data_IF_231513761226
#
_entry.id   IF_231513761226
#
_cell.length_a   1.000
_cell.length_b   1.000
_cell.length_c   1.000
_cell.angle_alpha   90.00
_cell.angle_beta   90.00
_cell.angle_gamma   90.00
#
_symmetry.space_group_name_H-M   'P 1'
#
loop_
_entity.id
_entity.type
_entity.pdbx_description
1 polymer ?
#
# COMPACT_ATOMS: atom_id res chain seq x y z
N UNK A 1 -24.18 -41.76 -83.74
CA UNK A 1 -25.07 -40.10 -83.81
C UNK A 1 -24.35 -40.15 -82.14
N UNK A 2 -23.50 -39.12 -82.19
CA UNK A 2 -23.45 -38.68 -80.87
C UNK A 2 -24.24 -37.45 -80.05
N UNK A 3 -24.45 -37.48 -79.04
CA UNK A 3 -25.07 -36.45 -78.89
C UNK A 3 -24.41 -35.46 -78.38
N UNK A 4 -24.39 -33.85 -78.55
CA UNK A 4 -23.82 -32.88 -77.71
C UNK A 4 -23.70 -32.55 -76.85
N UNK A 5 -22.61 -32.05 -75.68
CA UNK A 5 -23.15 -31.49 -74.74
C UNK A 5 -23.16 -30.00 -74.69
N UNK A 6 -24.23 -29.53 -74.35
CA UNK A 6 -23.97 -27.93 -74.25
C UNK A 6 -23.58 -27.62 -72.92
N UNK A 7 -22.60 -26.57 -73.03
CA UNK A 7 -21.99 -25.94 -71.68
C UNK A 7 -22.63 -24.63 -71.57
N UNK A 8 -23.33 -24.77 -70.18
CA UNK A 8 -23.97 -23.53 -69.93
C UNK A 8 -22.71 -22.68 -69.28
N UNK A 9 -22.24 -21.57 -69.65
CA UNK A 9 -21.70 -20.27 -69.70
C UNK A 9 -22.26 -19.97 -68.08
N UNK A 10 -21.61 -19.77 -67.15
CA UNK A 10 -21.57 -18.73 -65.70
C UNK A 10 -21.59 -17.65 -65.59
N UNK A 11 -22.64 -17.01 -65.27
CA UNK A 11 -22.18 -15.58 -64.98
C UNK A 11 -21.83 -15.52 -63.60
N UNK A 12 -20.61 -14.88 -63.46
CA UNK A 12 -19.85 -14.50 -62.61
C UNK A 12 -20.61 -13.17 -62.15
N UNK A 13 -20.84 -12.42 -60.48
CA UNK A 13 -21.31 -10.93 -59.99
C UNK A 13 -20.39 -10.43 -60.24
N UNK A 14 -20.67 -8.71 -60.40
CA UNK A 14 -19.53 -7.81 -60.40
C UNK A 14 -19.05 -7.77 -58.86
N UNK A 15 -17.90 -7.92 -58.49
CA UNK A 15 -17.10 -7.40 -57.39
C UNK A 15 -16.41 -5.92 -57.36
N UNK A 16 -17.30 -5.44 -56.78
CA UNK A 16 -16.90 -3.70 -56.19
C UNK A 16 -17.65 -3.22 -54.78
N UNK A 17 -18.80 -3.73 -54.38
CA UNK A 17 -19.44 -3.33 -53.25
C UNK A 17 -19.00 -3.50 -52.22
N UNK A 18 -18.11 -4.52 -51.87
CA UNK A 18 -17.68 -5.37 -50.54
C UNK A 18 -16.72 -4.12 -50.01
N UNK A 19 -15.78 -4.02 -50.88
CA UNK A 19 -14.46 -3.29 -50.42
C UNK A 19 -14.84 -2.13 -49.86
N UNK A 20 -15.99 -1.31 -50.74
CA UNK A 20 -15.68 -0.13 -50.12
C UNK A 20 -16.62 0.60 -48.54
N UNK A 21 -17.20 -1.09 -48.43
CA UNK A 21 -18.12 -0.77 -46.81
C UNK A 21 -17.29 -1.39 -45.52
N UNK A 22 -16.13 -2.11 -46.33
CA UNK A 22 -15.02 -2.46 -45.48
C UNK A 22 -14.20 -1.49 -44.56
N UNK A 23 -13.71 -1.01 -45.70
CA UNK A 23 -12.34 0.38 -45.26
C UNK A 23 -13.74 1.55 -44.70
N UNK A 24 -15.16 1.59 -45.17
CA UNK A 24 -16.13 2.74 -44.72
C UNK A 24 -16.15 2.39 -42.93
N UNK A 25 -16.48 1.43 -42.34
CA UNK A 25 -16.61 0.50 -41.65
C UNK A 25 -15.35 0.75 -40.85
N UNK A 26 -13.93 0.67 -40.80
CA UNK A 26 -12.92 0.78 -40.35
C UNK A 26 -12.46 1.63 -39.97
N UNK A 27 -13.10 2.88 -41.06
CA UNK A 27 -12.74 3.95 -40.54
C UNK A 27 -13.77 4.83 -39.66
N UNK A 28 -15.15 4.71 -39.51
CA UNK A 28 -15.72 4.55 -38.89
C UNK A 28 -15.40 4.24 -37.44
N UNK A 29 -15.35 3.07 -37.13
CA UNK A 29 -14.51 2.69 -35.95
C UNK A 29 -13.14 3.25 -35.19
N UNK A 30 -12.34 3.51 -36.20
CA UNK A 30 -11.15 4.25 -35.87
C UNK A 30 -11.24 5.54 -35.60
N UNK A 31 -12.57 6.66 -35.91
CA UNK A 31 -12.99 7.88 -35.86
C UNK A 31 -13.66 7.73 -34.72
N UNK A 32 -14.75 6.54 -34.61
CA UNK A 32 -15.67 6.90 -33.05
C UNK A 32 -14.42 6.19 -32.04
N UNK A 33 -13.38 5.36 -31.61
CA UNK A 33 -12.62 5.52 -31.04
C UNK A 33 -11.54 6.23 -30.54
N UNK A 34 -10.87 6.99 -31.55
CA UNK A 34 -10.59 8.27 -31.75
C UNK A 34 -11.53 9.59 -30.54
N UNK A 35 -12.47 9.77 -31.00
CA UNK A 35 -13.50 10.21 -30.44
C UNK A 35 -13.77 9.90 -28.72
N UNK A 36 -13.55 8.49 -28.13
CA UNK A 36 -13.62 8.16 -26.79
C UNK A 36 -12.69 8.33 -26.23
N UNK A 37 -11.39 8.96 -26.44
CA UNK A 37 -10.29 9.44 -25.91
C UNK A 37 -10.99 10.28 -24.29
N UNK A 38 -11.32 10.03 -23.04
CA UNK A 38 -11.42 10.89 -22.45
C UNK A 38 -10.62 12.39 -22.57
N UNK A 39 -10.80 13.16 -23.26
CA UNK A 39 -10.09 14.75 -22.86
C UNK A 39 -10.04 14.65 -21.61
N UNK A 40 -8.98 14.32 -20.58
CA UNK A 40 -8.67 14.69 -19.53
C UNK A 40 -9.00 15.85 -18.88
N UNK A 41 -9.19 16.69 -17.78
CA UNK A 41 -9.58 17.70 -16.75
C UNK A 41 -9.06 18.74 -17.28
N UNK A 42 -9.29 20.08 -17.16
CA UNK A 42 -8.82 20.89 -17.34
C UNK A 42 -7.21 21.10 -16.79
N UNK A 43 -6.54 21.77 -16.54
CA UNK A 43 -5.20 21.57 -16.17
C UNK A 43 -5.07 23.00 -14.97
N UNK A 44 -4.85 22.35 -13.61
CA UNK A 44 -4.40 23.08 -12.57
C UNK A 44 -3.34 24.09 -12.42
N UNK A 45 -3.45 24.82 -11.19
CA UNK A 45 -2.29 25.30 -10.89
C UNK A 45 -0.84 24.23 -10.05
N UNK A 46 -2.32 23.35 -8.81
CA UNK A 46 -1.75 22.28 -8.05
C UNK A 46 -2.75 20.97 -8.29
N UNK A 47 -2.23 20.32 -6.96
CA UNK A 47 -3.45 19.20 -7.00
C UNK A 47 -4.30 19.53 -5.90
N UNK A 48 -3.99 20.55 -4.74
CA UNK A 48 -5.05 20.99 -4.09
C UNK A 48 -6.23 21.83 -5.07
N UNK A 49 -6.32 22.40 -6.00
CA UNK A 49 -7.26 22.79 -7.03
C UNK A 49 -8.01 21.97 -7.23
N UNK A 50 -7.49 21.03 -8.01
CA UNK A 50 -8.25 19.46 -8.30
C UNK A 50 -9.82 19.49 -7.49
N UNK A 51 -10.76 18.62 -8.19
CA UNK A 51 -11.62 17.82 -7.13
C UNK A 51 -10.76 16.19 -7.43
N UNK A 52 -11.65 15.29 -6.62
CA UNK A 52 -11.08 13.94 -6.67
C UNK A 52 -12.26 13.26 -8.06
N UNK A 53 -13.46 14.25 -8.83
CA UNK A 53 -13.37 13.69 -10.38
C UNK A 53 -12.45 13.62 -10.90
N UNK A 54 -11.81 15.26 -11.00
CA UNK A 54 -10.77 15.36 -12.23
C UNK A 54 -9.61 14.13 -11.26
N UNK A 55 -9.00 14.61 -10.35
CA UNK A 55 -7.67 13.67 -10.15
C UNK A 55 -8.31 12.06 -10.50
N UNK A 56 -9.35 11.32 -10.29
CA UNK A 56 -9.66 10.58 -11.07
C UNK A 56 -9.25 10.19 -12.47
N UNK A 57 -10.28 11.22 -13.06
CA UNK A 57 -9.87 10.97 -14.67
C UNK A 57 -8.14 11.36 -14.88
N UNK A 58 -7.57 12.12 -14.25
CA UNK A 58 -5.67 12.15 -14.70
C UNK A 58 -5.54 10.67 -13.84
N UNK A 59 -5.93 9.62 -12.98
CA UNK A 59 -5.42 8.99 -12.63
C UNK A 59 -5.50 7.76 -13.78
N UNK A 60 -6.95 7.82 -14.27
CA UNK A 60 -7.12 6.79 -15.15
C UNK A 60 -5.88 7.57 -16.92
N UNK A 61 -5.67 8.35 -16.80
CA UNK A 61 -4.67 9.08 -17.94
C UNK A 61 -3.13 8.08 -17.68
N UNK A 62 -2.93 8.65 -15.92
CA UNK A 62 -1.69 7.88 -15.61
C UNK A 62 -1.94 6.14 -15.77
N UNK A 63 -2.77 5.36 -15.73
CA UNK A 63 -2.93 4.36 -15.53
C UNK A 63 -2.48 3.67 -17.06
N UNK A 64 -3.18 4.31 -18.07
CA UNK A 64 -3.48 3.79 -19.56
C UNK A 64 -2.05 4.00 -19.68
N UNK A 65 -0.60 4.64 -19.30
CA UNK A 65 0.66 4.69 -19.65
C UNK A 65 0.86 3.81 -19.90
N UNK A 66 0.85 2.31 -19.10
CA UNK A 66 1.39 1.19 -18.94
C UNK A 66 3.20 1.40 -18.39
N UNK A 67 3.72 2.48 -18.05
CA UNK A 67 5.09 2.67 -18.15
C UNK A 67 5.31 4.04 -16.84
N UNK A 68 6.19 4.11 -16.41
CA UNK A 68 6.80 4.99 -15.29
C UNK A 68 7.07 6.25 -15.99
N UNK A 69 7.73 6.40 -17.11
CA UNK A 69 7.98 7.43 -17.83
C UNK A 69 6.51 8.37 -18.53
N UNK A 70 6.25 7.74 -19.04
CA UNK A 70 4.31 7.78 -19.49
C UNK A 70 3.66 8.47 -18.58
N UNK A 71 3.49 8.01 -17.53
CA UNK A 71 3.03 8.13 -16.10
C UNK A 71 3.35 9.43 -16.27
N UNK A 72 4.95 9.57 -15.44
CA UNK A 72 5.59 11.33 -14.87
C UNK A 72 5.09 11.54 -15.98
N UNK A 73 4.94 11.85 -17.49
CA UNK A 73 4.45 13.00 -18.28
C UNK A 73 3.13 13.17 -18.62
N UNK A 74 2.52 12.59 -17.85
CA UNK A 74 1.04 12.73 -17.80
C UNK A 74 0.93 13.56 -16.39
N UNK A 75 1.41 13.10 -15.26
CA UNK A 75 1.78 13.99 -13.99
C UNK A 75 2.58 15.27 -13.84
N UNK A 76 3.11 15.74 -14.97
CA UNK A 76 4.05 16.72 -15.06
C UNK A 76 3.09 17.82 -15.78
N UNK A 77 2.31 17.35 -16.85
CA UNK A 77 0.94 17.65 -17.93
C UNK A 77 0.11 18.72 -16.46
N UNK A 78 0.01 17.73 -15.76
CA UNK A 78 -1.05 18.07 -14.83
C UNK A 78 -0.36 18.45 -13.09
N UNK A 79 0.94 18.67 -13.22
CA UNK A 79 1.59 19.82 -12.13
C UNK A 79 1.13 18.49 -10.64
N UNK A 80 1.75 17.19 -11.19
CA UNK A 80 0.80 16.18 -9.86
C UNK A 80 2.78 16.17 -9.53
N UNK A 81 3.40 16.44 -9.90
CA UNK A 81 5.23 16.30 -9.88
C UNK A 81 5.81 17.67 -10.03
N UNK A 82 6.93 17.66 -9.69
CA UNK A 82 8.13 18.72 -10.10
C UNK A 82 8.67 18.48 -11.67
N UNK A 83 8.80 20.04 -11.66
CA UNK A 83 9.09 19.92 -13.39
C UNK A 83 10.29 18.56 -14.11
N UNK A 84 10.91 18.12 -13.11
CA UNK A 84 12.00 17.00 -13.20
C UNK A 84 10.88 15.73 -13.48
N UNK A 85 10.24 15.53 -12.75
CA UNK A 85 9.30 14.20 -12.35
C UNK A 85 9.56 13.74 -11.37
N UNK A 86 10.14 14.52 -10.25
CA UNK A 86 10.15 13.80 -8.96
C UNK A 86 8.66 13.77 -7.87
N UNK A 87 9.06 13.39 -7.17
CA UNK A 87 7.68 13.48 -6.34
C UNK A 87 8.45 13.86 -4.55
N UNK A 88 8.67 15.10 -3.96
CA UNK A 88 9.35 15.83 -2.97
C UNK A 88 8.13 16.62 -2.12
N UNK A 89 6.69 15.84 -1.88
CA UNK A 89 6.10 15.86 -0.61
C UNK A 89 5.19 17.17 -0.99
N UNK A 90 5.38 18.02 -2.03
CA UNK A 90 4.85 19.51 -1.95
C UNK A 90 3.50 18.95 -2.60
N UNK A 91 3.36 17.69 -3.37
CA UNK A 91 2.36 17.64 -4.18
C UNK A 91 1.01 17.02 -3.22
N UNK A 92 0.22 17.71 -2.90
CA UNK A 92 -0.65 17.58 -1.48
C UNK A 92 -2.21 18.00 -1.87
N UNK A 93 -3.15 17.26 -0.88
CA UNK A 93 -4.64 17.53 -1.06
C UNK A 93 -5.04 17.59 0.10
N UNK A 94 -6.03 18.64 0.52
CA UNK A 94 -6.54 19.08 1.96
C UNK A 94 -7.89 17.81 1.90
N UNK A 95 -8.29 16.97 2.73
CA UNK A 95 -9.50 16.03 2.67
C UNK A 95 -10.17 16.66 4.44
N UNK A 96 -11.23 16.78 4.31
CA UNK A 96 -11.90 17.65 5.22
C UNK A 96 -12.58 15.72 5.95
N UNK A 97 -12.61 14.78 6.92
CA UNK A 97 -13.18 13.56 7.42
C UNK A 97 -14.51 14.28 7.71
N UNK A 98 -15.22 13.08 7.90
CA UNK A 98 -16.94 13.63 8.18
C UNK A 98 -17.45 14.37 9.69
N UNK A 99 -16.06 14.30 10.46
CA UNK A 99 -16.28 14.61 12.05
C UNK A 99 -15.53 15.90 11.77
N UNK A 100 -15.15 16.58 10.61
CA UNK A 100 -14.83 18.22 11.05
C UNK A 100 -13.21 17.82 10.79
N UNK A 101 -12.42 16.87 11.37
CA UNK A 101 -11.24 17.20 11.00
C UNK A 101 -10.59 17.22 9.98
N UNK A 102 -9.80 18.11 10.07
CA UNK A 102 -8.96 18.81 8.31
C UNK A 102 -7.55 18.14 8.62
N UNK A 103 -7.80 16.97 7.62
CA UNK A 103 -6.27 16.21 7.21
C UNK A 103 -5.95 16.43 5.96
N UNK A 104 -4.44 15.68 5.72
CA UNK A 104 -4.07 16.19 4.09
C UNK A 104 -3.20 14.63 3.70
N UNK A 105 -3.47 14.87 2.25
CA UNK A 105 -2.83 13.60 1.72
C UNK A 105 -1.58 14.01 0.52
N UNK A 106 -0.58 13.71 0.50
CA UNK A 106 0.14 13.75 -0.34
C UNK A 106 0.54 12.35 -1.34
N UNK A 107 0.52 12.27 -2.88
CA UNK A 107 1.09 11.60 -3.54
C UNK A 107 2.24 11.31 -3.74
N UNK A 108 2.42 9.64 -3.21
CA UNK A 108 3.32 8.58 -2.86
C UNK A 108 4.00 7.86 -4.34
N UNK A 109 3.11 7.80 -5.04
CA UNK A 109 3.81 7.04 -6.55
C UNK A 109 2.70 7.50 -7.75
N UNK A 110 3.18 6.75 -8.70
CA UNK A 110 2.09 6.58 -10.13
C UNK A 110 2.88 5.38 -10.65
N UNK A 111 1.57 4.70 -11.19
CA UNK A 111 1.59 3.03 -11.55
C UNK A 111 1.73 2.11 -10.83
N UNK A 112 2.20 2.20 -9.13
CA UNK A 112 2.68 1.00 -8.55
C UNK A 112 1.80 0.15 -8.42
N UNK A 113 1.01 0.08 -7.79
CA UNK A 113 -0.22 -0.79 -7.38
C UNK A 113 -1.22 -1.51 -8.15
N UNK A 114 -1.46 -2.65 -8.28
CA UNK A 114 -1.82 -3.80 -9.43
C UNK A 114 -3.77 -3.46 -8.36
N UNK A 115 -4.41 -3.06 -9.05
CA UNK A 115 -5.77 -3.00 -8.79
C UNK A 115 -6.50 -4.81 -8.71
N UNK A 116 -6.80 -4.99 -7.57
CA UNK A 116 -7.52 -6.44 -7.02
C UNK A 116 -8.50 -6.96 -8.37
N UNK A 117 -9.33 -5.81 -8.92
CA UNK A 117 -10.41 -6.81 -10.22
C UNK A 117 -8.99 -7.02 -11.42
N UNK A 118 -7.94 -7.12 -11.21
CA UNK A 118 -6.86 -7.16 -12.52
C UNK A 118 -7.36 -6.27 -13.76
N UNK A 119 -7.39 -5.18 -13.58
CA UNK A 119 -7.52 -4.49 -14.99
C UNK A 119 -6.72 -3.42 -15.25
N UNK A 120 -5.68 -3.95 -14.39
CA UNK A 120 -4.62 -3.46 -14.39
C UNK A 120 -3.73 -2.38 -13.46
N UNK A 121 -2.75 -1.78 -13.25
CA UNK A 121 -2.54 -0.15 -12.12
C UNK A 121 -3.10 0.85 -11.69
N UNK A 122 -3.28 1.11 -11.03
CA UNK A 122 -3.81 2.42 -10.35
C UNK A 122 -2.57 3.27 -10.41
N UNK A 123 -3.59 4.29 -11.17
CA UNK A 123 -3.05 5.58 -11.80
C UNK A 123 -2.13 6.36 -10.61
N UNK A 124 -2.67 6.61 -9.55
CA UNK A 124 -2.13 7.40 -8.06
C UNK A 124 -2.16 7.06 -6.94
N UNK A 125 -1.23 7.28 -5.81
CA UNK A 125 -1.17 6.34 -4.96
C UNK A 125 -0.88 7.20 -4.19
N UNK A 126 -1.38 7.32 -2.96
CA UNK A 126 -2.11 8.70 -2.17
C UNK A 126 -1.10 8.36 -0.37
N UNK A 127 -0.98 8.87 0.31
CA UNK A 127 -0.37 8.53 2.06
C UNK A 127 -0.97 9.95 2.53
N UNK A 128 -1.26 9.76 3.62
CA UNK A 128 -2.00 10.39 4.52
C UNK A 128 -0.49 11.74 5.03
N UNK A 129 -0.50 12.78 5.39
CA UNK A 129 0.99 13.46 5.98
C UNK A 129 1.03 13.09 7.25
N UNK A 130 -0.16 13.05 7.98
CA UNK A 130 -0.30 13.25 9.44
C UNK A 130 -1.39 11.66 10.18
N UNK A 131 -0.58 11.85 11.35
CA UNK A 131 -1.40 10.81 11.79
C UNK A 131 -3.53 10.99 11.72
N UNK A 132 -3.79 10.16 11.08
CA UNK A 132 -5.69 10.65 11.25
C UNK A 132 -6.40 9.91 12.59
N UNK A 133 -5.42 8.76 13.16
CA UNK A 133 -5.65 8.57 14.91
C UNK A 133 -4.73 7.86 15.26
N UNK A 134 -4.91 7.46 16.56
CA UNK A 134 -3.93 6.54 17.08
C UNK A 134 -4.30 5.08 17.89
N UNK A 135 -3.98 4.28 17.25
CA UNK A 135 -4.46 2.75 17.13
C UNK A 135 -3.36 1.60 17.58
N UNK A 136 -3.98 0.69 18.64
CA UNK A 136 -3.33 -0.36 18.23
C UNK A 136 -3.16 -1.41 17.07
N UNK A 137 -1.87 -1.95 16.64
CA UNK A 137 -2.18 -2.34 15.59
C UNK A 137 -2.86 -4.02 16.11
N UNK A 138 -3.21 -4.54 17.01
CA UNK A 138 -3.91 -5.61 17.35
C UNK A 138 -4.13 -5.31 18.84
N UNK A 139 -5.39 -5.86 19.24
CA UNK A 139 -6.24 -5.45 20.30
C UNK A 139 -5.82 -6.27 21.56
N UNK A 140 -5.83 -6.42 22.42
CA UNK A 140 -5.28 -7.46 23.52
C UNK A 140 -5.50 -8.64 23.86
N UNK A 141 -7.52 -8.38 23.27
CA UNK A 141 -7.54 -9.95 23.77
C UNK A 141 -7.71 -10.79 22.24
N UNK A 142 -6.89 -9.81 21.08
CA UNK A 142 -7.11 -10.86 19.99
C UNK A 142 -5.61 -11.46 20.00
N UNK A 143 -4.26 -10.90 20.81
CA UNK A 143 -3.28 -11.06 20.85
C UNK A 143 -3.55 -12.47 21.93
N UNK A 144 -3.80 -12.21 23.27
CA UNK A 144 -4.39 -13.35 24.21
C UNK A 144 -4.88 -14.60 23.35
N UNK A 145 -5.72 -14.39 22.47
CA UNK A 145 -6.67 -15.41 22.00
C UNK A 145 -5.51 -15.93 21.11
N UNK A 146 -4.68 -15.32 20.09
CA UNK A 146 -3.83 -15.77 19.39
C UNK A 146 -2.51 -16.62 20.34
N UNK A 147 -2.26 -15.83 21.25
CA UNK A 147 -1.29 -16.92 22.32
C UNK A 147 -1.53 -18.52 22.65
N UNK A 148 -3.39 -18.01 23.60
CA UNK A 148 -3.47 -19.29 23.58
C UNK A 148 -4.16 -20.55 22.28
N UNK A 149 -4.04 -20.14 21.08
CA UNK A 149 -4.13 -20.64 19.93
C UNK A 149 -2.87 -21.55 19.43
N UNK A 150 -1.35 -20.95 19.62
CA UNK A 150 -0.50 -21.03 19.78
C UNK A 150 0.15 -22.64 21.25
N UNK A 151 -0.49 -22.03 22.10
CA UNK A 151 -0.65 -23.21 23.55
C UNK A 151 -1.14 -24.27 22.75
N UNK A 152 -2.57 -24.60 22.40
CA UNK A 152 -3.35 -25.32 21.80
C UNK A 152 -2.84 -26.47 20.98
N UNK A 153 -2.36 -25.44 19.76
CA UNK A 153 -1.72 -26.09 18.82
C UNK A 153 -0.41 -26.57 18.57
N UNK A 154 0.58 -26.00 19.13
CA UNK A 154 1.89 -25.65 19.13
C UNK A 154 2.44 -24.63 18.02
N UNK A 155 1.36 -23.78 17.29
CA UNK A 155 1.41 -22.75 15.88
C UNK A 155 0.40 -21.91 15.69
N UNK A 156 0.88 -20.99 15.25
CA UNK A 156 -0.29 -19.93 14.86
C UNK A 156 0.76 -19.29 13.50
N UNK A 157 -0.36 -18.21 12.99
CA UNK A 157 0.32 -17.06 12.02
C UNK A 157 -0.52 -16.02 12.11
N UNK A 158 0.08 -15.01 12.10
CA UNK A 158 -0.61 -13.66 12.16
C UNK A 158 -0.10 -12.59 11.06
N UNK A 159 -0.74 -12.18 10.07
CA UNK A 159 -0.38 -11.45 9.02
C UNK A 159 -1.29 -9.94 9.10
N UNK A 160 -1.37 -8.94 8.55
CA UNK A 160 -1.40 -7.36 8.24
C UNK A 160 -3.36 -7.75 8.25
N UNK A 161 -3.40 -9.06 7.28
CA UNK A 161 -5.05 -9.17 7.30
C UNK A 161 -5.58 -9.69 8.72
N UNK A 162 -4.82 -10.06 9.57
CA UNK A 162 -5.20 -10.63 10.75
C UNK A 162 -5.40 -9.26 12.16
N UNK A 163 -5.03 -8.42 11.63
CA UNK A 163 -5.74 -7.35 12.61
C UNK A 163 -6.18 -6.33 13.07
N UNK A 164 -6.06 -6.33 14.03
CA UNK A 164 -7.37 -4.97 14.52
C UNK A 164 -7.48 -3.76 13.83
N UNK A 165 -6.45 -3.52 13.20
CA UNK A 165 -6.36 -2.22 12.68
C UNK A 165 -6.53 -2.31 10.98
N UNK A 166 -6.04 -3.50 10.76
CA UNK A 166 -6.72 -3.59 9.43
C UNK A 166 -8.25 -3.30 9.29
N UNK A 167 -9.15 -3.92 9.85
CA UNK A 167 -10.12 -4.12 10.35
C UNK A 167 -10.94 -2.59 10.32
N UNK A 168 -10.43 -1.92 11.24
CA UNK A 168 -10.45 -0.59 11.85
C UNK A 168 -10.21 0.49 10.72
N UNK A 169 -9.31 0.24 9.84
CA UNK A 169 -9.68 0.87 8.46
C UNK A 169 -10.42 0.90 7.25
N UNK A 170 -10.78 -0.29 7.32
CA UNK A 170 -11.36 -1.29 5.99
C UNK A 170 -12.86 -0.76 6.64
N UNK A 171 -13.23 -0.55 7.81
CA UNK A 171 -15.05 -0.64 8.24
C UNK A 171 -15.03 1.08 8.59
N UNK A 172 -14.28 1.21 9.94
CA UNK A 172 -14.73 2.84 10.58
C UNK A 172 -14.07 3.58 10.07
N UNK A 173 -12.68 3.78 9.62
CA UNK A 173 -12.06 4.67 9.33
C UNK A 173 -12.42 5.29 7.50
N UNK A 174 -12.69 4.39 6.74
CA UNK A 174 -13.63 4.71 5.54
C UNK A 174 -14.74 5.04 5.50
N UNK A 175 -15.15 4.97 6.62
CA UNK A 175 -16.81 5.57 6.75
C UNK A 175 -16.54 7.10 7.10
N UNK A 176 -15.39 7.70 7.42
CA UNK A 176 -14.99 8.70 7.91
C UNK A 176 -14.30 9.88 6.90
N UNK A 177 -14.21 9.01 5.69
CA UNK A 177 -14.17 9.71 4.57
C UNK A 177 -14.80 10.65 4.25
N UNK A 178 -15.09 11.55 3.27
CA UNK A 178 -15.99 12.24 2.10
C UNK A 178 -16.10 11.32 1.36
N UNK A 179 -17.34 11.19 0.85
CA UNK A 179 -18.03 10.48 0.13
C UNK A 179 -17.63 10.77 -1.23
N UNK A 180 -17.15 11.80 -1.62
CA UNK A 180 -16.68 12.31 -3.13
C UNK A 180 -14.99 11.83 -3.05
N UNK A 181 -14.44 11.68 -1.92
CA UNK A 181 -13.17 10.09 -2.03
C UNK A 181 -13.67 9.59 -1.83
N UNK A 182 -14.00 8.43 -0.99
CA UNK A 182 -14.18 7.28 -0.71
C UNK A 182 -14.84 6.71 -1.94
N UNK A 183 -15.88 7.24 -3.00
CA UNK A 183 -16.23 7.05 -4.29
C UNK A 183 -14.70 6.75 -5.20
N UNK A 184 -13.97 7.01 -5.39
CA UNK A 184 -12.86 7.34 -6.35
C UNK A 184 -11.70 5.91 -5.55
N UNK A 185 -12.16 5.91 -4.63
CA UNK A 185 -10.69 4.46 -3.57
C UNK A 185 -11.23 3.00 -4.65
N UNK A 186 -9.95 2.99 -4.77
CA UNK A 186 -9.86 1.66 -5.55
C UNK A 186 -9.27 0.69 -5.02
N UNK A 187 -9.59 -0.33 -5.12
CA UNK A 187 -9.24 -1.77 -3.87
C UNK A 187 -7.61 -2.30 -4.81
N UNK A 188 -6.65 -2.45 -4.41
CA UNK A 188 -5.45 -2.61 -5.03
C UNK A 188 -4.83 -3.76 -4.19
N UNK A 189 -4.20 -5.11 -5.20
CA UNK A 189 -3.35 -6.23 -4.29
C UNK A 189 -2.08 -5.76 -3.62
N UNK A 190 -2.29 -6.06 -2.28
CA UNK A 190 -1.19 -6.00 -0.75
C UNK A 190 -0.20 -7.59 -0.86
N UNK A 191 1.14 -7.77 -0.78
CA UNK A 191 1.18 -8.52 -0.42
C UNK A 191 1.97 -8.44 0.85
N UNK A 192 1.15 -9.07 1.75
CA UNK A 192 2.15 -9.02 3.50
C UNK A 192 2.90 -10.73 3.32
N UNK A 193 3.78 -10.28 4.19
CA UNK A 193 4.70 -11.64 5.07
C UNK A 193 3.56 -12.32 5.90
N UNK A 194 3.53 -13.52 6.28
CA UNK A 194 2.83 -14.24 7.30
C UNK A 194 4.00 -14.55 8.43
N UNK A 195 4.02 -14.16 9.24
CA UNK A 195 4.45 -14.48 10.78
C UNK A 195 4.15 -15.53 11.05
N UNK A 196 4.84 -16.67 10.94
CA UNK A 196 4.92 -18.08 11.67
C UNK A 196 5.47 -18.08 12.82
N UNK A 197 4.39 -18.20 13.95
CA UNK A 197 4.64 -18.53 15.70
C UNK A 197 4.32 -19.69 15.93
N UNK A 198 5.26 -19.90 16.44
CA UNK A 198 5.67 -21.01 17.57
C UNK A 198 5.64 -20.92 18.98
N UNK A 199 5.57 -22.01 20.10
CA UNK A 199 5.46 -21.86 21.83
C UNK A 199 7.36 -21.77 21.76
N UNK A 200 7.01 -20.98 22.71
CA UNK A 200 8.81 -20.41 23.66
C UNK A 200 8.02 -20.44 25.23
N UNK A 201 9.32 -20.72 25.73
CA UNK A 201 9.50 -20.40 26.81
C UNK A 201 10.12 -18.66 27.38
N UNK A 202 9.41 -17.75 28.02
CA UNK A 202 9.90 -17.37 29.19
C UNK A 202 10.36 -17.15 29.76
N UNK A 203 11.21 -16.21 30.69
CA UNK A 203 11.65 -15.83 32.12
C UNK A 203 11.13 -14.89 32.17
N UNK A 204 10.14 -14.40 33.48
CA UNK A 204 9.96 -13.41 34.32
C UNK A 204 11.17 -13.67 35.23
N UNK A 205 11.64 -12.30 35.95
CA UNK A 205 12.67 -12.31 36.83
C UNK A 205 11.78 -11.44 37.81
N UNK A 206 11.38 -11.88 38.66
CA UNK A 206 11.08 -11.27 39.85
C UNK A 206 11.31 -11.34 41.29
N UNK A 207 12.73 -10.31 41.67
CA UNK A 207 13.62 -10.70 42.03
C UNK A 207 14.13 -11.73 42.18
N UNK A 208 14.74 -12.60 43.32
CA UNK A 208 15.43 -14.22 42.66
C UNK A 208 15.44 -15.20 42.11
N UNK A 209 13.10 -15.41 41.56
CA UNK A 209 12.97 -16.52 41.45
C UNK A 209 12.91 -16.05 39.72
N UNK A 210 13.08 -16.98 39.26
CA UNK A 210 12.94 -16.86 37.49
C UNK A 210 11.45 -17.62 37.88
N UNK A 211 10.48 -17.58 37.36
CA UNK A 211 9.35 -17.89 36.65
C UNK A 211 9.22 -18.30 35.26
N UNK A 212 8.94 -19.48 34.65
CA UNK A 212 8.73 -20.09 33.11
C UNK A 212 7.42 -19.63 33.21
N UNK A 213 7.50 -18.44 31.83
CA UNK A 213 6.08 -17.84 31.16
C UNK A 213 6.04 -18.83 29.76
N UNK A 214 4.54 -19.59 29.47
CA UNK A 214 4.44 -19.46 28.17
C UNK A 214 4.49 -18.60 27.71
N UNK A 215 5.42 -18.26 26.10
CA UNK A 215 5.17 -17.26 25.35
C UNK A 215 5.26 -17.86 23.77
N UNK A 216 5.10 -16.69 22.63
CA UNK A 216 5.63 -16.97 21.45
C UNK A 216 6.73 -16.22 20.93
N UNK A 217 7.06 -17.31 19.89
CA UNK A 217 8.66 -16.76 18.90
C UNK A 217 7.90 -16.37 17.68
N UNK A 218 8.80 -16.48 16.78
CA UNK A 218 8.38 -16.25 15.26
C UNK A 218 9.42 -17.87 15.02
N UNK A 219 9.15 -18.78 14.19
CA UNK A 219 9.67 -19.91 13.99
C UNK A 219 10.43 -19.58 11.91
N UNK A 220 11.29 -19.14 12.97
CA UNK A 220 12.56 -19.27 11.80
C UNK A 220 13.08 -20.26 11.10
N UNK A 221 12.41 -21.42 11.32
CA UNK A 221 12.61 -22.55 10.55
C UNK A 221 11.49 -22.94 10.02
N UNK A 222 10.56 -22.23 9.55
CA UNK A 222 8.99 -22.36 8.95
C UNK A 222 9.73 -21.49 7.23
N UNK A 223 9.11 -22.41 6.15
CA UNK A 223 9.16 -21.58 4.97
C UNK A 223 8.78 -20.17 4.94
N UNK A 224 9.25 -19.38 4.59
CA UNK A 224 8.29 -17.75 3.92
C UNK A 224 6.88 -17.78 3.44
N UNK A 225 6.26 -17.32 4.21
CA UNK A 225 4.76 -17.51 3.05
C UNK A 225 4.43 -15.72 3.02
N UNK A 226 3.68 -15.47 2.21
CA UNK A 226 3.49 -14.75 1.93
C UNK A 226 1.54 -14.64 1.57
N UNK A 227 0.90 -13.57 2.01
CA UNK A 227 -0.30 -13.57 1.61
C UNK A 227 -0.64 -12.40 0.90
N UNK A 228 -1.71 -12.03 -0.16
CA UNK A 228 -2.14 -10.95 -0.58
C UNK A 228 -3.81 -10.85 -0.64
N UNK A 229 -3.81 -9.39 0.26
CA UNK A 229 -5.17 -8.77 0.24
C UNK A 229 -5.84 -7.50 -0.37
N UNK A 230 -7.25 -7.56 -0.24
CA UNK A 230 -7.92 -6.41 -1.52
C UNK A 230 -7.74 -5.12 -0.99
N UNK A 231 -7.39 -4.44 -0.62
CA UNK A 231 -6.71 -3.19 0.21
C UNK A 231 -7.70 -1.88 -0.56
N UNK A 232 -8.80 -1.47 -0.07
CA UNK A 232 -8.46 0.25 -0.51
C UNK A 232 -7.92 1.03 0.30
N UNK A 233 -7.96 0.82 1.58
CA UNK A 233 -6.63 1.93 2.50
C UNK A 233 -5.76 0.40 3.31
N UNK A 234 -4.68 0.77 3.48
CA UNK A 234 -3.44 -0.09 4.01
C UNK A 234 -2.48 0.71 4.58
N UNK A 235 -1.56 0.44 5.94
CA UNK A 235 -0.41 0.81 5.45
C UNK A 235 0.84 0.24 5.07
N UNK A 236 1.97 1.57 4.93
CA UNK A 236 3.18 0.64 4.05
C UNK A 236 3.35 0.03 4.34
N UNK A 237 4.36 -1.42 3.68
CA UNK A 237 5.38 -1.58 4.18
C UNK A 237 6.75 -1.29 4.57
N UNK A 238 7.36 -1.93 4.98
CA UNK A 238 8.97 -1.13 5.34
C UNK A 238 9.62 -1.36 3.72
N UNK A 239 9.57 -2.03 3.55
CA UNK A 239 10.56 -1.67 1.97
C UNK A 239 9.61 -0.96 0.47
N UNK A 240 8.49 -0.87 0.92
CA UNK A 240 7.42 0.70 0.02
C UNK A 240 8.43 1.67 0.60
N UNK A 241 9.03 2.01 2.32
CA UNK A 241 9.46 3.20 2.36
C UNK A 241 10.78 3.14 2.01
N UNK A 242 11.38 2.10 2.62
CA UNK A 242 12.77 2.29 2.69
C UNK A 242 13.46 1.55 1.65
N UNK A 243 14.89 1.79 1.20
CA UNK A 243 15.68 1.23 -0.28
C UNK A 243 15.58 -0.19 0.62
N UNK A 244 15.43 -1.76 -0.12
CA UNK A 244 16.26 -2.80 0.01
C UNK A 244 17.57 -3.01 0.00
N UNK A 245 18.29 -2.26 -0.79
CA UNK A 245 19.79 -2.56 -0.79
C UNK A 245 20.36 -2.04 0.26
N UNK A 246 19.48 -1.13 1.28
CA UNK A 246 20.21 -0.75 2.54
C UNK A 246 19.58 -1.59 3.45
N UNK A 247 18.91 -2.64 3.75
CA UNK A 247 17.70 -2.88 4.71
C UNK A 247 19.03 -3.75 5.40
N UNK A 248 19.98 -4.22 5.70
CA UNK A 248 20.59 -4.86 6.14
C UNK A 248 20.05 -6.03 6.58
N UNK A 249 19.44 -6.63 6.08
CA UNK A 249 18.28 -7.49 6.22
C UNK A 249 18.80 -9.19 5.81
N UNK A 250 20.77 -8.79 5.52
CA UNK A 250 20.75 -10.42 4.84
C UNK A 250 21.31 -11.22 6.27
N UNK A 251 21.35 -11.12 7.13
CA UNK A 251 22.18 -12.21 8.42
C UNK A 251 20.78 -13.32 8.65
N UNK A 252 19.98 -12.93 8.69
CA UNK A 252 18.95 -13.61 9.59
C UNK A 252 17.75 -14.24 8.60
N UNK A 253 17.22 -15.27 8.67
CA UNK A 253 16.39 -15.99 7.61
C UNK A 253 14.95 -15.16 7.80
N UNK A 254 14.39 -14.34 8.86
CA UNK A 254 13.17 -13.95 9.06
C UNK A 254 13.62 -12.73 8.10
N UNK A 255 14.70 -11.81 7.81
CA UNK A 255 15.06 -10.83 7.23
C UNK A 255 14.84 -10.70 5.65
N UNK A 256 14.34 -11.84 4.75
CA UNK A 256 13.71 -12.29 3.85
C UNK A 256 12.55 -12.19 3.79
N UNK A 257 11.55 -12.09 4.37
CA UNK A 257 10.17 -11.96 4.16
C UNK A 257 9.28 -10.70 3.83
N UNK A 258 9.95 -9.73 4.44
CA UNK A 258 9.58 -8.30 4.28
C UNK A 258 9.84 -8.08 3.01
N UNK A 259 10.79 -8.40 2.04
CA UNK A 259 11.15 -8.36 1.16
C UNK A 259 9.98 -8.81 -0.01
N UNK A 260 9.53 -9.61 -0.43
CA UNK A 260 8.09 -9.90 -0.51
C UNK A 260 7.08 -8.60 -0.54
N UNK A 261 6.62 -7.46 0.28
CA UNK A 261 5.77 -7.33 1.23
C UNK A 261 6.07 -5.46 -0.47
N UNK A 262 6.75 -5.84 -1.00
CA UNK A 262 6.48 -4.43 -2.32
C UNK A 262 7.90 -4.26 -2.92
N UNK A 263 7.57 -3.12 -2.99
CA UNK A 263 8.97 -2.07 -3.42
C UNK A 263 8.63 -0.90 -3.45
N UNK A 264 10.25 -0.07 -2.99
CA UNK A 264 9.77 1.39 -2.62
C UNK A 264 9.50 2.10 -3.84
N UNK A 265 8.26 3.01 -2.64
CA UNK A 265 7.55 4.35 -3.45
C UNK A 265 8.44 5.31 -4.39
N UNK A 266 7.74 5.87 -5.26
CA UNK A 266 8.02 6.97 -5.74
C UNK A 266 8.74 8.20 -4.92
N UNK A 267 7.93 8.72 -3.82
CA UNK A 267 8.11 9.51 -3.22
C UNK A 267 9.27 9.53 -2.25
N UNK A 268 9.68 8.17 -1.63
CA UNK A 268 10.45 7.68 -0.52
C UNK A 268 12.02 7.41 -1.57
N UNK A 269 12.03 7.12 -2.80
CA UNK A 269 13.19 7.22 -3.70
C UNK A 269 13.84 8.06 -4.14
N UNK A 270 12.89 9.30 -4.51
CA UNK A 270 12.96 10.72 -5.09
C UNK A 270 13.94 10.78 -3.88
N UNK A 271 13.02 11.63 -2.17
CA UNK A 271 13.78 11.70 -1.38
C UNK A 271 14.92 11.26 -0.98
N UNK A 272 15.46 10.06 -0.98
CA UNK A 272 16.71 9.14 -0.56
C UNK A 272 16.28 8.58 0.56
N UNK A 273 14.72 8.22 0.69
CA UNK A 273 14.79 7.37 2.42
C UNK A 273 15.52 6.36 2.07
N UNK A 274 15.99 6.19 3.37
CA UNK A 274 16.99 4.99 3.60
C UNK A 274 17.22 4.39 5.27
N UNK A 275 16.91 3.31 5.07
CA UNK A 275 17.17 2.66 6.86
C UNK A 275 18.02 3.00 7.59
N UNK A 276 17.23 3.81 8.86
CA UNK A 276 17.89 4.34 10.37
C UNK A 276 18.60 5.83 9.66
N UNK A 277 18.62 6.60 8.56
CA UNK A 277 18.58 7.97 7.96
C UNK A 277 17.28 8.70 8.47
N UNK A 278 17.65 9.74 9.33
CA UNK A 278 16.21 10.59 9.30
C UNK A 278 16.21 11.52 7.87
N UNK A 279 14.86 11.45 7.53
CA UNK A 279 14.52 11.93 6.77
C UNK A 279 13.09 13.14 6.59
N UNK A 280 12.62 14.00 6.59
CA UNK A 280 12.11 14.67 6.72
C UNK A 280 10.75 14.55 6.07
N UNK A 281 10.26 13.85 4.89
CA UNK A 281 9.47 12.89 4.14
C UNK A 281 8.92 11.93 4.99
N UNK A 282 9.12 11.65 6.19
CA UNK A 282 8.71 10.59 7.15
C UNK A 282 7.76 11.41 8.33
N UNK A 283 8.20 12.82 8.31
CA UNK A 283 7.37 13.57 9.24
C UNK A 283 8.53 13.91 10.28
N UNK A 284 8.10 14.50 11.54
CA UNK A 284 8.75 14.79 12.45
C UNK A 284 8.16 14.00 13.82
N UNK A 285 9.06 13.63 14.91
CA UNK A 285 8.58 12.55 15.96
C UNK A 285 8.71 13.82 17.09
N UNK A 286 7.88 13.69 17.83
CA UNK A 286 8.55 13.78 19.45
C UNK A 286 8.00 13.10 20.25
N UNK A 287 8.78 12.62 21.66
CA UNK A 287 9.21 11.85 22.28
C UNK A 287 7.67 12.26 23.54
N UNK A 288 7.16 13.37 23.62
CA UNK A 288 6.23 13.55 24.33
C UNK A 288 4.70 13.20 23.61
N UNK A 289 4.72 13.63 22.55
CA UNK A 289 3.40 12.85 21.86
C UNK A 289 3.00 11.22 21.72
N UNK A 290 4.18 10.88 21.99
CA UNK A 290 4.13 9.41 21.80
C UNK A 290 4.83 9.46 19.91
N UNK A 291 4.75 7.53 20.03
CA UNK A 291 5.80 6.81 19.23
C UNK A 291 5.63 6.83 17.64
N UNK A 292 5.80 7.33 16.75
CA UNK A 292 6.13 7.13 15.31
C UNK A 292 4.60 6.94 14.57
N UNK A 293 4.60 6.35 13.49
CA UNK A 293 3.04 5.59 12.84
C UNK A 293 3.63 3.99 11.94
N UNK A 294 1.94 3.38 12.45
CA UNK A 294 2.59 2.02 12.28
C UNK A 294 2.86 1.82 10.83
N UNK A 295 3.77 0.69 10.34
CA UNK A 295 3.90 -0.20 9.63
C UNK A 295 3.05 -1.47 9.48
N UNK A 296 2.61 -2.02 8.09
CA UNK A 296 1.99 -3.71 7.90
C UNK A 296 3.20 -4.45 8.19
N UNK A 297 4.28 -4.23 8.10
CA UNK A 297 5.62 -5.26 8.16
C UNK A 297 5.54 -5.63 9.57
N UNK A 298 5.28 -7.03 9.30
CA UNK A 298 5.66 -7.88 10.57
C UNK A 298 6.93 -8.19 11.46
N UNK A 299 7.46 -7.99 12.71
CA UNK A 299 8.54 -8.23 13.32
C UNK A 299 8.97 -9.03 14.34
N UNK A 300 9.64 -9.40 14.95
CA UNK A 300 10.41 -9.91 16.21
C UNK A 300 10.77 -8.39 17.33
N UNK A 301 10.43 -8.78 18.63
CA UNK A 301 11.11 -7.70 19.53
C UNK A 301 11.60 -8.48 20.07
N UNK A 302 13.43 -8.40 19.82
CA UNK A 302 14.38 -8.90 21.27
C UNK A 302 14.55 -7.55 22.37
N UNK A 303 13.76 -8.52 23.93
CA UNK A 303 13.74 -7.58 24.71
C UNK A 303 15.25 -7.72 24.98
N UNK A 304 16.23 -6.41 25.88
CA UNK A 304 17.84 -6.28 26.20
C UNK A 304 17.50 -8.06 27.39
N UNK A 305 16.87 -8.09 28.07
CA UNK A 305 16.98 -8.96 28.95
C UNK A 305 16.77 -10.64 28.56
N UNK A 306 16.71 -10.55 27.32
CA UNK A 306 16.94 -11.66 26.24
C UNK A 306 15.57 -12.68 27.16
N UNK A 307 14.46 -12.21 27.22
CA UNK A 307 13.37 -13.03 28.33
C UNK A 307 12.73 -13.66 27.14
N UNK A 308 11.79 -12.83 26.28
CA UNK A 308 10.99 -12.97 25.01
C UNK A 308 11.48 -12.54 23.65
N UNK A 309 11.05 -13.44 22.90
CA UNK A 309 10.67 -12.92 21.20
C UNK A 309 9.10 -12.95 20.74
N UNK A 310 9.01 -11.61 21.41
CA UNK A 310 6.99 -11.25 21.06
C UNK A 310 7.34 -10.78 19.64
N UNK A 311 5.53 -11.48 19.15
CA UNK A 311 5.77 -10.83 17.42
C UNK A 311 5.19 -9.13 18.15
N UNK A 312 5.90 -8.41 16.71
CA UNK A 312 6.15 -7.01 16.91
C UNK A 312 5.45 -6.38 15.22
N UNK A 313 5.13 -5.19 15.37
CA UNK A 313 4.90 -4.87 13.90
C UNK A 313 5.73 -3.42 13.92
N UNK A 314 6.76 -3.16 12.56
CA UNK A 314 7.76 -2.32 12.59
C UNK A 314 6.89 -0.87 12.81
N UNK A 315 7.47 0.75 13.14
CA UNK A 315 7.37 1.78 13.33
C UNK A 315 7.89 2.67 12.78
N UNK A 316 7.79 3.80 11.72
CA UNK A 316 8.62 5.23 11.42
C UNK A 316 8.59 5.71 13.00
N UNK A 317 9.77 6.16 13.34
CA UNK A 317 9.98 6.69 14.52
C UNK A 317 11.54 7.63 14.84
N UNK A 318 11.37 7.74 15.90
CA UNK A 318 13.40 8.49 16.22
C UNK A 318 13.76 7.94 17.33
N UNK A 319 15.11 8.47 17.70
CA UNK A 319 15.49 8.33 18.72
C UNK A 319 15.17 8.81 19.86
N UNK A 320 15.07 10.42 19.25
CA UNK A 320 14.58 11.38 20.10
C UNK A 320 13.89 12.54 18.86
N UNK A 321 13.87 13.27 20.01
CA UNK A 321 12.87 14.73 18.85
C UNK A 321 13.14 14.97 17.72
N UNK A 322 13.30 15.14 16.42
CA UNK A 322 13.46 15.38 14.82
C UNK A 322 12.83 14.92 14.35
N UNK A 323 13.75 14.74 12.95
CA UNK A 323 12.86 14.08 11.69
C UNK A 323 13.10 12.91 12.25
N UNK A 324 11.72 11.81 11.67
CA UNK A 324 11.69 10.52 11.86
C UNK A 324 12.59 9.92 10.86
N UNK A 325 13.19 8.80 11.02
CA UNK A 325 13.35 7.37 10.48
C UNK A 325 12.72 6.23 10.42
N UNK A 326 13.08 5.81 9.52
CA UNK A 326 12.29 4.01 8.98
C UNK A 326 13.39 3.15 10.07
N UNK A 327 12.99 3.12 11.30
CA UNK A 327 14.13 2.61 11.93
C UNK A 327 13.45 0.82 12.52
N UNK A 328 14.17 -0.24 12.18
CA UNK A 328 13.76 -1.10 13.05
C UNK A 328 13.36 -1.22 14.55
N UNK A 329 12.22 -0.66 14.68
CA UNK A 329 11.81 -0.32 16.24
C UNK A 329 10.70 -0.89 16.21
N UNK A 330 10.74 -1.81 16.97
CA UNK A 330 9.68 -3.19 17.11
C UNK A 330 8.44 -2.78 17.98
N UNK A 331 7.46 -2.51 17.74
CA UNK A 331 6.42 -2.02 18.75
C UNK A 331 5.68 -3.47 19.10
N UNK A 332 5.28 -3.42 20.12
CA UNK A 332 4.35 -4.76 20.79
C UNK A 332 3.18 -4.50 20.12
N UNK A 333 1.98 -5.39 19.52
CA UNK A 333 0.76 -5.17 18.91
C UNK A 333 -0.02 -4.33 19.45
N UNK A 334 -0.16 -4.05 20.84
CA UNK A 334 -0.95 -3.09 21.72
C UNK A 334 0.02 -2.49 22.77
N UNK A 335 0.13 -1.13 22.48
CA UNK A 335 1.13 -0.09 23.18
C UNK A 335 0.16 1.02 23.67
N UNK A 336 0.58 1.01 24.79
CA UNK A 336 -0.38 2.51 25.62
C UNK A 336 0.36 3.43 26.32
N UNK A 337 0.20 4.96 26.15
CA UNK A 337 0.52 5.37 27.54
C UNK A 337 0.29 5.02 28.63
N UNK A 338 1.00 5.85 29.77
CA UNK A 338 -0.19 5.98 31.19
C UNK A 338 -1.60 6.08 31.50
N UNK A 339 -2.43 6.62 30.45
CA UNK A 339 -3.70 6.79 30.77
C UNK A 339 -4.30 5.66 29.85
N UNK A 340 -3.95 4.89 29.21
CA UNK A 340 -4.09 3.24 28.57
C UNK A 340 -4.79 4.02 26.99
N UNK A 341 -3.94 5.32 26.40
CA UNK A 341 -4.61 5.35 25.15
C UNK A 341 -3.21 4.75 24.23
N UNK A 342 -3.85 4.29 22.96
CA UNK A 342 -2.53 3.79 21.84
C UNK A 342 -1.90 4.78 21.75
N UNK A 343 -0.52 4.55 21.60
CA UNK A 343 0.52 5.46 21.34
C UNK A 343 1.02 5.89 20.09
N UNK A 344 0.70 4.65 18.87
CA UNK A 344 1.70 4.68 17.86
C UNK A 344 0.11 5.46 16.88
N UNK A 345 0.92 6.22 15.58
CA UNK A 345 0.18 6.52 14.95
C UNK A 345 -0.51 5.96 13.56
N UNK A 346 -1.60 6.73 13.35
CA UNK A 346 -1.85 5.42 11.60
C UNK A 346 -1.48 6.41 10.73
N UNK A 347 -1.14 5.94 9.36
CA UNK A 347 -1.55 7.03 8.15
C UNK A 347 -1.48 6.10 7.34
N UNK A 348 -2.55 6.18 6.96
CA UNK A 348 -3.21 4.78 5.74
C UNK A 348 -2.80 5.32 4.28
N UNK A 349 -2.68 4.51 3.81
CA UNK A 349 -2.38 5.03 2.20
C UNK A 349 -3.66 4.53 1.37
N UNK A 350 -3.84 5.24 0.05
CA UNK A 350 -5.03 4.48 -1.00
C UNK A 350 -4.71 4.87 -2.72
N UNK A 351 -5.21 4.16 -3.00
CA UNK A 351 -5.31 4.54 -4.85
C UNK A 351 -6.62 4.51 -5.25
N UNK A 352 -6.16 5.76 -6.49
CA UNK A 352 -7.52 6.32 -7.33
C UNK A 352 -7.14 5.93 -8.76
#
# INVERSE_FOLDING_TARGET
MPMGVVQKRGHKPPMPAIVGGIIAAVIVIAVTAFALIPKGPEVRDCLNDYSWDEISQISQLIAKKGDQNGAIEVAKKYHLCTSDGKLDGTQTKDVTLSDGTQAKVMIMGFNHDDKSDGSGKAGITFIFTDDVAKQNMCEKTDMDNLFQEIQDKGSATLSWEDTSLHAWLSDSFTAQLPSELSDKIVAVDKTDAVMPLTTDTAYSRSGYDTEEIPSAKIDYDSDPKAVTSSDKLWLPSYVEIASPDDTGFEDSGFDSYPLQEGSQYQLYRDAGVKQAEPNSILGTYNSEKGGGWWLRTGSTYEPADWSTLDPCFMAICSDGDGEAACYRNDYQPYSYNKDGDPIVGVRPAFCI
#
